data_IF_791104472933
#
_entry.id   IF_791104472933
#
_cell.length_a   1.000
_cell.length_b   1.000
_cell.length_c   1.000
_cell.angle_alpha   90.00
_cell.angle_beta   90.00
_cell.angle_gamma   90.00
#
_symmetry.space_group_name_H-M   'P 1'
#
loop_
_entity.id
_entity.type
_entity.pdbx_description
1 polymer ?
#
# COMPACT_ATOMS: atom_id res chain seq x y z
N UNK A 1 -17.60 -33.89 -16.92
CA UNK A 1 -16.96 -33.35 -16.06
C UNK A 1 -16.77 -31.83 -16.85
N UNK A 2 -16.86 -30.78 -16.09
CA UNK A 2 -16.42 -29.81 -16.56
C UNK A 2 -15.27 -29.30 -15.80
N UNK A 3 -13.82 -28.97 -16.21
CA UNK A 3 -12.82 -28.62 -16.40
C UNK A 3 -13.30 -26.99 -15.86
N UNK A 4 -13.07 -27.04 -14.91
CA UNK A 4 -13.54 -25.14 -13.98
C UNK A 4 -12.73 -24.31 -14.98
N UNK A 5 -13.19 -23.42 -15.85
CA UNK A 5 -12.26 -22.79 -16.87
C UNK A 5 -11.88 -21.07 -15.79
N UNK A 6 -11.91 -21.32 -14.17
CA UNK A 6 -12.28 -19.51 -13.51
C UNK A 6 -10.83 -19.56 -13.11
N UNK A 7 -9.48 -20.49 -13.65
CA UNK A 7 -8.19 -20.08 -13.26
C UNK A 7 -7.58 -19.13 -14.45
N UNK A 8 -8.07 -18.76 -15.36
CA UNK A 8 -7.18 -18.27 -16.63
C UNK A 8 -7.74 -16.93 -16.43
N UNK A 9 -8.45 -16.37 -16.14
CA UNK A 9 -8.61 -14.81 -15.29
C UNK A 9 -8.21 -14.32 -13.87
N UNK A 10 -7.02 -13.89 -13.97
CA UNK A 10 -6.64 -12.88 -12.45
C UNK A 10 -7.47 -12.66 -12.07
N UNK A 11 -7.95 -13.75 -10.85
CA UNK A 11 -9.24 -13.04 -9.59
C UNK A 11 -9.10 -12.00 -9.17
N UNK A 12 -9.63 -11.12 -8.75
CA UNK A 12 -9.55 -9.89 -8.04
C UNK A 12 -9.21 -10.69 -6.68
N UNK A 13 -7.91 -10.22 -6.26
CA UNK A 13 -7.47 -10.54 -4.18
C UNK A 13 -8.48 -9.59 -3.38
N UNK A 14 -9.04 -7.98 -4.13
CA UNK A 14 -9.01 -7.07 -3.43
C UNK A 14 -10.84 -6.75 -3.95
N UNK A 15 -12.28 -6.75 -3.00
CA UNK A 15 -13.16 -6.23 -3.21
C UNK A 15 -12.68 -4.58 -2.20
N UNK A 16 -14.03 -3.74 -2.45
CA UNK A 16 -13.24 -2.79 -1.68
C UNK A 16 -13.77 -3.17 -0.01
N UNK A 17 -14.56 -3.85 0.45
CA UNK A 17 -14.96 -3.99 1.82
C UNK A 17 -13.65 -4.94 2.64
N UNK A 18 -12.77 -5.63 1.46
CA UNK A 18 -11.76 -6.60 1.84
C UNK A 18 -10.57 -5.44 1.99
N UNK A 19 -10.41 -4.29 0.99
CA UNK A 19 -9.34 -3.02 0.57
C UNK A 19 -9.87 -2.14 2.32
N UNK A 20 -10.91 -1.94 2.79
CA UNK A 20 -10.90 -1.70 4.05
C UNK A 20 -10.36 -2.05 5.13
N UNK A 21 -10.84 -3.17 5.09
CA UNK A 21 -10.37 -4.16 6.56
C UNK A 21 -8.68 -4.56 6.20
N UNK A 22 -7.68 -4.20 5.04
CA UNK A 22 -6.54 -4.73 4.52
C UNK A 22 -6.15 -3.00 5.36
N UNK A 23 -6.69 -2.29 5.31
CA UNK A 23 -6.06 -0.61 5.32
C UNK A 23 -6.16 -0.37 7.05
N UNK A 24 -7.16 -1.11 7.54
CA UNK A 24 -7.09 -1.36 8.73
C UNK A 24 -6.01 -2.12 9.63
N UNK A 25 -5.87 -3.44 9.39
CA UNK A 25 -4.99 -4.06 9.42
C UNK A 25 -3.31 -3.91 9.55
N UNK A 26 -3.05 -3.47 8.08
CA UNK A 26 -1.60 -2.29 8.22
C UNK A 26 -1.54 -1.50 8.83
N UNK A 27 -2.29 -0.32 9.39
CA UNK A 27 -2.39 0.30 10.39
C UNK A 27 -1.75 -0.19 11.99
N UNK A 28 -1.99 -1.60 11.79
CA UNK A 28 -1.97 -1.95 12.98
C UNK A 28 -1.07 -2.92 13.48
N UNK A 29 -0.47 -3.62 12.37
CA UNK A 29 0.15 -4.51 12.31
C UNK A 29 1.75 -4.22 11.88
N UNK A 30 1.76 -3.21 11.19
CA UNK A 30 3.25 -2.74 10.53
C UNK A 30 4.06 -1.72 12.00
N UNK A 31 5.06 -2.88 12.33
CA UNK A 31 5.63 -1.62 13.69
C UNK A 31 6.28 -0.46 12.72
N UNK A 32 5.88 0.74 12.46
CA UNK A 32 7.20 1.89 12.05
C UNK A 32 6.24 3.40 13.41
N UNK A 33 7.26 3.82 13.28
CA UNK A 33 6.68 5.25 14.16
C UNK A 33 5.48 6.15 13.19
N UNK A 34 5.07 5.75 12.24
CA UNK A 34 4.15 6.38 11.21
C UNK A 34 3.50 5.30 9.71
N UNK A 35 2.63 5.27 10.71
CA UNK A 35 1.69 4.39 9.06
C UNK A 35 0.34 4.93 9.12
N UNK A 36 0.22 5.27 7.96
CA UNK A 36 -1.18 5.82 7.06
C UNK A 36 -1.92 4.50 5.77
N UNK A 37 -2.65 4.38 6.10
CA UNK A 37 -3.21 3.28 4.77
C UNK A 37 -4.60 4.12 4.58
N UNK A 38 -5.24 4.29 3.48
CA UNK A 38 -6.38 4.28 2.93
C UNK A 38 -6.73 3.59 1.59
N UNK A 39 -8.03 3.36 1.60
CA UNK A 39 -8.93 2.92 0.17
C UNK A 39 -8.93 3.88 -0.81
N UNK A 40 -8.14 3.78 -2.29
CA UNK A 40 -8.63 4.60 -3.69
C UNK A 40 -9.06 3.70 -4.21
N UNK A 41 -10.13 4.51 -5.01
CA UNK A 41 -11.61 3.64 -5.90
C UNK A 41 -11.18 4.48 -7.17
N UNK A 42 -9.95 4.74 -7.30
CA UNK A 42 -9.88 6.16 -8.93
C UNK A 42 -9.81 5.01 -9.62
N UNK A 43 -9.55 3.82 -9.78
CA UNK A 43 -9.73 2.84 -11.20
C UNK A 43 -11.25 1.87 -11.06
N UNK A 44 -12.34 3.16 -10.28
CA UNK A 44 -13.40 2.34 -10.50
C UNK A 44 -13.55 1.72 -9.10
N UNK A 45 -15.00 1.39 -8.32
CA UNK A 45 -15.33 0.15 -7.26
C UNK A 45 -15.07 -0.97 -7.50
N UNK A 46 -15.11 -1.37 -9.11
CA UNK A 46 -14.21 -2.92 -9.05
C UNK A 46 -12.51 -3.01 -9.28
N UNK A 47 -12.32 -1.69 -8.80
CA UNK A 47 -10.88 -2.11 -9.01
C UNK A 47 -10.24 -1.28 -7.79
N UNK A 48 -10.29 -1.54 -6.36
CA UNK A 48 -9.57 -0.46 -5.51
C UNK A 48 -8.64 -1.13 -5.13
N UNK A 49 -7.70 0.12 -4.87
CA UNK A 49 -6.84 0.14 -4.45
C UNK A 49 -6.29 0.41 -2.70
N UNK A 50 -4.89 -0.12 -2.06
CA UNK A 50 -5.10 0.23 -0.84
C UNK A 50 -3.50 0.91 -0.90
N UNK A 51 -3.62 1.71 -0.71
CA UNK A 51 -2.15 3.23 -0.40
C UNK A 51 -2.02 3.09 0.62
N UNK A 52 -0.58 2.67 1.04
CA UNK A 52 -0.07 2.73 2.23
C UNK A 52 0.90 3.79 2.15
N UNK A 53 1.46 4.30 3.68
CA UNK A 53 2.75 5.35 3.62
C UNK A 53 3.17 4.72 5.11
N UNK A 54 4.52 4.54 4.97
CA UNK A 54 5.46 4.28 5.95
C UNK A 54 6.17 5.51 6.41
N UNK A 55 6.63 5.69 7.59
CA UNK A 55 8.15 6.49 7.87
C UNK A 55 8.46 5.63 8.72
N UNK A 56 9.74 5.59 8.95
CA UNK A 56 10.48 4.97 10.31
C UNK A 56 11.34 6.45 10.88
N UNK A 57 10.57 7.79 10.88
CA UNK A 57 10.87 8.77 11.76
C UNK A 57 9.19 9.39 12.36
N UNK A 58 9.30 9.56 13.61
CA UNK A 58 7.91 10.06 14.30
C UNK A 58 7.74 11.43 13.46
N UNK A 59 6.27 11.50 13.48
CA UNK A 59 5.58 12.63 12.94
C UNK A 59 6.16 13.93 13.64
N UNK A 60 7.00 14.30 14.69
CA UNK A 60 7.14 14.94 15.47
C UNK A 60 8.87 15.58 14.69
N UNK A 61 9.81 14.61 14.68
CA UNK A 61 10.99 14.73 13.85
C UNK A 61 11.14 15.13 12.48
N UNK A 62 9.89 15.12 11.79
CA UNK A 62 9.68 15.29 10.22
C UNK A 62 9.95 17.14 10.72
N UNK A 63 11.33 17.53 9.80
CA UNK A 63 11.18 19.19 9.46
C UNK A 63 10.62 19.90 8.86
N UNK A 64 9.81 21.01 9.66
CA UNK A 64 8.49 21.65 9.31
C UNK A 64 7.19 20.77 9.21
N UNK A 65 7.54 19.47 9.83
CA UNK A 65 6.06 18.70 10.12
C UNK A 65 5.92 18.23 8.90
N UNK A 66 7.03 18.09 7.73
CA UNK A 66 6.83 17.37 6.24
C UNK A 66 7.02 16.21 6.09
N UNK A 67 6.18 15.48 5.70
CA UNK A 67 6.67 13.88 5.26
C UNK A 67 7.76 13.63 4.53
N UNK A 68 7.49 14.67 3.59
CA UNK A 68 8.77 13.49 2.48
C UNK A 68 10.23 14.32 3.52
N UNK A 69 10.28 15.34 4.18
CA UNK A 69 11.79 14.99 4.60
C UNK A 69 12.57 13.83 5.97
N UNK A 70 11.41 13.41 6.08
CA UNK A 70 11.63 11.52 6.63
C UNK A 70 12.15 10.44 5.72
N UNK A 71 11.92 9.02 6.54
CA UNK A 71 12.79 8.18 6.28
C UNK A 71 11.64 7.53 5.93
N UNK A 72 10.52 7.88 4.41
CA UNK A 72 9.28 7.44 3.96
C UNK A 72 9.33 6.42 2.95
N UNK A 73 8.76 5.43 2.89
CA UNK A 73 8.30 4.63 1.61
C UNK A 73 6.83 4.96 1.49
N UNK A 74 6.31 4.72 0.39
CA UNK A 74 4.77 4.47 -0.26
C UNK A 74 4.47 3.37 -1.09
N UNK A 75 3.53 2.76 -0.93
CA UNK A 75 2.98 1.47 -1.73
C UNK A 75 1.75 1.59 -1.99
N UNK A 76 1.39 1.28 -3.24
CA UNK A 76 0.27 0.59 -3.23
C UNK A 76 -0.31 -0.91 -3.46
N UNK A 77 -1.25 -1.36 -2.65
CA UNK A 77 -2.06 -2.59 -3.28
C UNK A 77 -2.84 -2.68 -4.00
N UNK A 78 -3.15 -3.56 -5.35
CA UNK A 78 -3.70 -3.15 -6.16
C UNK A 78 -4.67 -4.28 -5.68
N UNK A 79 -5.90 -4.28 -6.63
CA UNK A 79 -7.34 -5.11 -6.85
C UNK A 79 -7.02 -6.58 -7.04
N UNK A 80 -5.93 -7.19 -8.10
CA UNK A 80 -5.09 -8.07 -7.87
C UNK A 80 -3.82 -8.42 -7.06
N UNK A 81 -3.81 -7.87 -6.08
CA UNK A 81 -2.66 -8.14 -4.82
C UNK A 81 -0.96 -7.44 -5.52
N UNK A 82 -1.39 -7.01 -6.38
CA UNK A 82 0.38 -6.75 -7.17
C UNK A 82 0.43 -5.54 -6.19
N UNK A 83 1.92 -5.41 -5.44
CA UNK A 83 2.19 -4.19 -4.40
C UNK A 83 3.21 -3.62 -5.03
N UNK A 84 3.10 -2.22 -5.74
CA UNK A 84 3.98 -1.65 -6.17
C UNK A 84 4.08 -0.23 -5.34
N UNK A 85 5.81 -0.30 -5.29
CA UNK A 85 6.38 1.12 -4.50
C UNK A 85 6.35 2.23 -5.51
N UNK A 86 6.07 3.47 -5.07
CA UNK A 86 5.69 4.26 -6.10
C UNK A 86 6.59 5.64 -5.75
N UNK A 87 6.69 6.02 -4.30
CA UNK A 87 7.56 6.75 -4.05
C UNK A 87 8.75 5.92 -2.79
N UNK A 88 9.60 6.93 -2.35
CA UNK A 88 10.78 6.46 -1.43
C UNK A 88 11.76 7.72 -1.28
N UNK A 89 11.83 8.23 0.27
CA UNK A 89 12.59 8.94 0.54
C UNK A 89 13.59 9.12 0.35
N UNK A 90 14.73 10.08 -0.03
CA UNK A 90 15.72 9.97 -0.30
C UNK A 90 16.63 9.90 0.71
N UNK A 91 16.78 9.33 1.81
CA UNK A 91 17.00 8.87 3.15
C UNK A 91 17.10 7.23 3.37
N UNK A 92 16.58 7.15 2.65
CA UNK A 92 16.05 5.39 2.46
C UNK A 92 17.41 4.40 1.43
N UNK A 93 18.37 3.51 2.29
CA UNK A 93 19.01 2.89 0.65
C UNK A 93 18.75 2.04 0.18
N UNK A 94 17.73 1.55 1.04
CA UNK A 94 16.83 0.05 -0.33
C UNK A 94 15.80 0.58 -0.69
N UNK A 95 15.81 0.08 -1.59
CA UNK A 95 14.28 0.28 -2.67
C UNK A 95 14.04 -1.31 -2.48
N UNK A 96 12.07 -1.41 -2.51
CA UNK A 96 11.69 -2.62 -2.65
C UNK A 96 11.83 -3.41 -3.84
N UNK A 97 11.68 -2.36 -5.15
CA UNK A 97 11.97 -2.85 -6.05
C UNK A 97 13.61 -2.79 -6.97
N UNK A 98 13.69 -3.92 -7.43
CA UNK A 98 15.14 -4.07 -7.91
C UNK A 98 14.93 -2.55 -9.10
N UNK A 99 16.38 -2.06 -8.93
CA UNK A 99 16.19 -0.72 -10.37
C UNK A 99 16.96 -1.25 -11.52
#
# INVERSE_FOLDING_TARGET
>A
MMIKLKNLLFEAVLDVAAAEELAARVKKEIQAPYVSARVSTLGGQHRPAVMMTVSLDDKSEWTNGILHNSRFMMFDIGHDGVIDQHSIGHKVSKKFRKS
#
